data_IF_821819482499
#
_entry.id   IF_821819482499
#
_cell.length_a   1.000
_cell.length_b   1.000
_cell.length_c   1.000
_cell.angle_alpha   90.00
_cell.angle_beta   90.00
_cell.angle_gamma   90.00
#
_symmetry.space_group_name_H-M   'P 1'
#
loop_
_entity.id
_entity.type
_entity.pdbx_description
1 polymer ?
#
# COMPACT_ATOMS: atom_id res chain seq x y z
N UNK A 1 17.31 11.90 -30.65
CA UNK A 1 17.82 10.85 -28.92
C UNK A 1 17.31 10.48 -28.69
N UNK A 2 17.38 9.46 -27.53
CA UNK A 2 16.16 8.84 -26.57
C UNK A 2 16.37 9.58 -25.79
N UNK A 3 15.38 10.38 -25.02
CA UNK A 3 15.92 11.20 -24.16
C UNK A 3 16.17 10.24 -22.77
N UNK A 4 17.41 10.41 -22.39
CA UNK A 4 17.49 9.77 -20.98
C UNK A 4 16.68 9.87 -19.86
N UNK A 5 15.50 8.44 -19.75
CA UNK A 5 14.47 8.62 -19.03
C UNK A 5 15.21 8.62 -18.26
N UNK A 6 14.73 9.50 -16.86
CA UNK A 6 15.00 9.93 -15.49
C UNK A 6 14.67 8.22 -14.11
N UNK A 7 15.48 7.87 -13.95
CA UNK A 7 14.49 6.17 -13.42
C UNK A 7 14.37 6.60 -12.08
N UNK A 8 15.85 7.39 -10.58
CA UNK A 8 15.43 7.53 -9.81
C UNK A 8 16.80 8.33 -9.26
N UNK A 9 16.59 8.77 -8.24
CA UNK A 9 17.77 9.77 -7.65
C UNK A 9 18.62 9.18 -7.59
N UNK A 10 18.32 7.65 -6.60
CA UNK A 10 19.81 7.02 -6.13
C UNK A 10 20.74 6.93 -7.27
N UNK A 11 20.00 6.07 -8.50
CA UNK A 11 20.61 5.77 -9.85
C UNK A 11 21.70 7.08 -10.23
N UNK A 12 20.63 7.94 -10.41
CA UNK A 12 21.74 9.43 -10.49
C UNK A 12 22.90 9.58 -10.04
N UNK A 13 22.73 9.59 -8.99
CA UNK A 13 23.65 9.82 -7.81
C UNK A 13 24.76 9.06 -7.45
N UNK A 14 24.31 7.97 -7.48
CA UNK A 14 25.72 6.72 -8.17
C UNK A 14 26.14 6.57 -9.33
N UNK A 15 25.59 6.66 -9.79
CA UNK A 15 26.23 7.29 -11.69
C UNK A 15 27.34 8.17 -11.48
N UNK A 16 27.13 9.38 -11.05
CA UNK A 16 27.60 10.94 -11.17
C UNK A 16 28.17 11.12 -10.59
N UNK A 17 28.35 10.71 -8.83
CA UNK A 17 29.14 10.99 -7.67
C UNK A 17 30.38 9.93 -7.60
N UNK A 18 31.68 10.03 -7.27
CA UNK A 18 32.37 9.41 -7.11
C UNK A 18 31.95 9.25 -5.47
N UNK A 19 32.34 7.42 -5.06
CA UNK A 19 31.97 7.03 -4.04
C UNK A 19 31.67 7.67 -2.97
N UNK A 20 33.20 7.98 -2.13
CA UNK A 20 33.04 8.92 -0.82
C UNK A 20 31.83 10.00 -0.95
N UNK A 21 31.58 10.88 -2.38
CA UNK A 21 31.01 11.99 -2.01
C UNK A 21 29.51 11.16 -2.06
N UNK A 22 29.25 10.03 -2.83
CA UNK A 22 28.20 9.44 -2.82
C UNK A 22 27.47 9.39 -1.38
N UNK A 23 28.38 9.00 -0.69
CA UNK A 23 28.08 8.48 1.02
C UNK A 23 27.59 9.16 1.42
N UNK A 24 28.70 10.60 1.38
CA UNK A 24 28.08 11.38 1.97
C UNK A 24 27.17 12.38 1.91
N UNK A 25 26.75 12.48 0.47
CA UNK A 25 25.49 13.19 0.06
C UNK A 25 24.13 12.16 0.64
N UNK A 26 24.14 10.85 0.32
CA UNK A 26 23.26 10.03 0.93
C UNK A 26 23.04 10.12 1.96
N UNK A 27 24.39 10.09 2.87
CA UNK A 27 23.45 10.47 4.38
C UNK A 27 23.40 12.25 5.02
N UNK A 28 23.16 12.95 4.33
CA UNK A 28 22.52 14.35 4.30
C UNK A 28 20.86 13.86 3.73
N UNK A 29 20.61 13.57 2.60
CA UNK A 29 19.31 13.24 1.88
C UNK A 29 18.88 12.30 3.02
N UNK A 30 19.56 11.34 3.42
CA UNK A 30 18.42 9.97 3.86
C UNK A 30 18.63 9.74 5.39
N UNK A 31 19.98 10.14 5.91
CA UNK A 31 20.39 9.67 7.03
C UNK A 31 21.30 8.68 7.28
N UNK A 32 20.94 7.72 8.47
CA UNK A 32 22.15 6.42 8.51
C UNK A 32 21.64 5.28 7.31
N UNK A 33 22.69 4.84 6.79
CA UNK A 33 22.15 3.74 5.85
C UNK A 33 21.12 2.89 6.50
N UNK A 34 20.17 2.22 5.81
CA UNK A 34 19.38 1.26 5.98
C UNK A 34 20.37 0.14 4.93
N UNK A 35 20.42 -1.15 5.91
CA UNK A 35 21.20 -2.27 5.38
C UNK A 35 20.18 -2.70 3.90
N UNK A 36 20.89 -3.69 3.31
CA UNK A 36 19.93 -4.38 2.42
C UNK A 36 19.05 -5.43 3.07
N UNK A 37 18.35 -5.93 2.58
CA UNK A 37 18.08 -7.55 2.84
C UNK A 37 17.81 -8.88 1.63
N UNK A 38 18.53 -9.35 2.04
CA UNK A 38 18.51 -11.08 1.41
C UNK A 38 16.95 -11.26 1.02
N UNK A 39 16.67 -11.12 -0.08
CA UNK A 39 15.09 -11.62 -0.58
C UNK A 39 15.24 -13.27 -0.65
N UNK A 40 13.97 -13.71 -0.61
CA UNK A 40 13.62 -15.27 -1.11
C UNK A 40 14.00 -14.99 -2.54
N UNK A 41 14.73 -16.45 -3.17
CA UNK A 41 15.10 -16.38 -4.44
C UNK A 41 13.81 -16.55 -5.86
N UNK A 42 12.68 -17.56 -4.51
CA UNK A 42 11.57 -17.58 -5.18
C UNK A 42 10.51 -16.33 -5.54
N UNK A 43 10.81 -15.55 -4.38
CA UNK A 43 9.79 -14.20 -4.48
C UNK A 43 10.53 -13.12 -5.62
N UNK A 44 12.14 -13.29 -6.14
CA UNK A 44 12.31 -12.43 -7.07
C UNK A 44 12.26 -13.32 -8.26
N UNK A 45 12.48 -14.76 -8.50
CA UNK A 45 11.19 -14.87 -9.34
C UNK A 45 9.89 -14.85 -9.84
N UNK A 46 8.97 -15.09 -8.93
CA UNK A 46 7.82 -14.40 -9.03
C UNK A 46 7.54 -13.06 -9.31
N UNK A 47 7.95 -12.25 -8.85
CA UNK A 47 8.34 -10.83 -9.47
C UNK A 47 8.96 -10.50 -10.62
N UNK A 48 9.77 -11.28 -11.13
CA UNK A 48 9.85 -11.08 -12.20
C UNK A 48 8.84 -11.73 -12.88
N UNK A 49 8.47 -12.82 -12.86
CA UNK A 49 7.58 -13.44 -13.76
C UNK A 49 6.33 -12.26 -13.71
N UNK A 50 5.97 -12.20 -12.79
CA UNK A 50 4.63 -10.90 -12.85
C UNK A 50 5.12 -9.89 -13.10
N UNK A 51 6.11 -9.12 -13.64
CA UNK A 51 6.33 -7.90 -14.05
C UNK A 51 6.11 -6.98 -12.82
N UNK A 52 6.79 -6.85 -11.51
CA UNK A 52 7.06 -5.90 -10.96
C UNK A 52 8.46 -6.25 -10.22
N UNK A 53 8.58 -4.24 -9.08
CA UNK A 53 10.18 -4.52 -8.93
C UNK A 53 9.89 -5.20 -7.46
N UNK A 54 11.15 -5.82 -6.48
CA UNK A 54 10.95 -6.31 -5.39
C UNK A 54 12.21 -5.70 -5.32
N UNK A 55 12.42 -4.97 -3.25
CA UNK A 55 13.46 -4.39 -2.82
C UNK A 55 13.04 -4.61 -1.65
N UNK A 56 14.13 -4.71 -0.74
CA UNK A 56 14.03 -5.08 0.33
C UNK A 56 15.55 -4.37 1.33
N UNK A 57 15.32 -3.93 2.77
CA UNK A 57 15.99 -3.12 3.54
C UNK A 57 15.67 -3.57 4.83
N UNK A 58 16.76 -3.25 5.53
CA UNK A 58 16.89 -3.38 7.03
C UNK A 58 16.94 -2.26 8.26
N UNK A 59 16.67 -1.81 8.42
CA UNK A 59 16.46 -0.97 9.75
C UNK A 59 16.47 -1.88 11.30
N UNK A 60 18.11 -1.13 12.03
CA UNK A 60 18.29 -2.24 12.94
C UNK A 60 18.34 -1.03 14.45
N UNK A 61 17.77 -1.92 15.31
CA UNK A 61 18.11 -0.77 16.46
C UNK A 61 19.00 -1.59 17.72
N UNK A 62 19.60 -0.92 18.58
CA UNK A 62 20.39 -1.73 19.64
C UNK A 62 20.21 -2.58 20.49
N UNK A 63 20.63 -3.79 20.47
CA UNK A 63 20.44 -4.70 21.83
C UNK A 63 20.06 -3.53 22.85
N UNK A 64 18.60 -4.31 23.57
CA UNK A 64 18.41 -4.29 24.95
C UNK A 64 18.57 -5.11 25.94
N UNK A 65 19.23 -4.98 26.57
CA UNK A 65 19.24 -6.12 28.02
C UNK A 65 17.90 -6.42 28.54
N UNK A 66 16.99 -6.09 28.57
CA UNK A 66 15.65 -6.43 29.23
C UNK A 66 14.64 -6.81 27.90
N UNK A 67 14.68 -6.57 26.92
CA UNK A 67 13.79 -6.85 26.14
C UNK A 67 14.31 -7.14 24.79
N UNK A 68 13.73 -8.67 24.18
CA UNK A 68 14.06 -9.03 23.07
C UNK A 68 13.68 -8.52 21.83
N UNK A 69 14.35 -8.58 20.95
CA UNK A 69 14.12 -7.58 19.69
C UNK A 69 12.69 -8.38 19.13
N UNK A 70 12.08 -6.97 18.94
CA UNK A 70 10.46 -7.00 17.88
C UNK A 70 11.06 -6.84 16.52
N UNK A 71 11.11 -7.74 16.32
CA UNK A 71 11.61 -8.39 13.98
C UNK A 71 10.45 -7.76 13.69
N UNK A 72 9.85 -7.45 12.98
CA UNK A 72 8.46 -6.88 12.17
C UNK A 72 8.95 -6.79 10.33
N UNK A 73 8.69 -7.51 9.67
CA UNK A 73 8.64 -7.00 8.41
C UNK A 73 7.37 -6.60 7.57
N UNK A 74 7.22 -5.51 6.95
CA UNK A 74 6.61 -4.10 6.40
C UNK A 74 6.56 -4.37 4.97
N UNK A 75 5.75 -4.48 4.12
CA UNK A 75 5.30 -4.91 2.45
C UNK A 75 4.52 -3.60 2.48
N UNK A 76 5.17 -2.15 1.58
CA UNK A 76 4.42 -1.70 0.86
C UNK A 76 4.16 -1.57 -0.54
N UNK A 77 3.05 -1.69 -1.62
CA UNK A 77 2.95 -2.00 -2.68
C UNK A 77 2.10 -0.47 -3.55
N UNK A 78 3.26 -0.45 -4.41
CA UNK A 78 2.10 0.46 -5.32
C UNK A 78 2.41 -0.36 -6.99
N UNK A 79 1.34 0.12 -7.74
CA UNK A 79 0.64 -0.53 -8.88
C UNK A 79 0.06 0.78 -9.51
N UNK A 80 -0.08 0.36 -11.01
CA UNK A 80 -1.24 1.25 -12.03
C UNK A 80 -2.31 -0.22 -12.30
N UNK A 81 -2.91 1.04 -12.57
CA UNK A 81 -4.62 0.65 -13.03
C UNK A 81 -3.83 -0.62 -13.72
N UNK A 82 -4.74 -1.75 -14.26
CA UNK A 82 -4.74 -2.83 -15.11
C UNK A 82 -5.46 -2.65 -16.45
N UNK A 83 -6.47 -2.45 -16.53
CA UNK A 83 -7.66 -2.53 -17.00
C UNK A 83 -7.57 -0.74 -17.63
N UNK A 84 -8.24 -0.38 -18.99
CA UNK A 84 -8.88 0.95 -19.23
C UNK A 84 -10.24 1.03 -18.20
N UNK A 85 -9.60 2.58 -18.40
CA UNK A 85 -10.62 2.95 -17.38
C UNK A 85 -12.38 3.24 -17.57
N UNK A 86 -12.61 3.02 -19.13
CA UNK A 86 -13.68 2.58 -20.00
C UNK A 86 -14.33 1.48 -19.84
N UNK A 87 -13.70 0.23 -19.44
CA UNK A 87 -14.15 -1.09 -18.60
C UNK A 87 -15.22 -1.09 -18.15
N UNK A 88 -16.25 -2.07 -17.70
CA UNK A 88 -17.12 -2.14 -16.54
C UNK A 88 -16.03 -2.40 -15.09
N UNK A 89 -17.03 -1.32 -14.64
CA UNK A 89 -15.94 -1.43 -12.73
C UNK A 89 -16.06 -2.73 -12.47
N UNK A 90 -16.71 -3.90 -12.59
CA UNK A 90 -16.77 -5.02 -11.91
C UNK A 90 -15.23 -5.59 -12.18
N UNK A 91 -15.07 -5.16 -13.77
CA UNK A 91 -13.51 -5.90 -14.51
C UNK A 91 -12.36 -5.17 -13.72
N UNK A 92 -12.37 -4.24 -14.16
CA UNK A 92 -11.46 -3.35 -13.35
C UNK A 92 -11.19 -3.71 -12.28
N UNK A 93 -11.69 -3.46 -11.18
CA UNK A 93 -11.84 -4.37 -9.50
C UNK A 93 -10.78 -5.88 -9.41
N UNK A 94 -11.49 -6.36 -10.39
CA UNK A 94 -10.93 -7.67 -10.27
C UNK A 94 -10.14 -7.71 -11.17
N UNK A 95 -9.58 -7.01 -12.05
CA UNK A 95 -8.07 -7.29 -12.39
C UNK A 95 -7.20 -6.64 -10.96
N UNK A 96 -7.77 -5.84 -10.55
CA UNK A 96 -6.76 -4.99 -9.75
C UNK A 96 -6.44 -6.09 -8.43
N UNK A 97 -7.34 -7.00 -8.01
CA UNK A 97 -7.55 -7.75 -6.90
C UNK A 97 -6.45 -8.81 -7.61
N UNK A 98 -6.53 -9.42 -8.61
CA UNK A 98 -5.35 -10.59 -9.55
C UNK A 98 -4.24 -9.87 -9.20
N UNK A 99 -4.06 -8.55 -9.59
CA UNK A 99 -2.48 -8.11 -9.40
C UNK A 99 -2.00 -7.88 -8.10
N UNK A 100 -2.46 -7.78 -7.47
CA UNK A 100 -2.60 -7.09 -5.17
C UNK A 100 -2.35 -8.83 -4.70
N UNK A 101 -2.86 -9.82 -5.48
CA UNK A 101 -2.81 -11.02 -5.04
C UNK A 101 -1.90 -11.58 -5.22
N UNK A 102 -1.01 -11.71 -6.22
CA UNK A 102 -0.20 -11.85 -7.08
C UNK A 102 1.14 -11.26 -6.29
N UNK A 103 1.11 -9.59 -5.81
CA UNK A 103 2.20 -9.03 -5.10
C UNK A 103 1.95 -9.62 -3.53
N UNK A 104 1.34 -9.43 -3.02
CA UNK A 104 0.82 -10.40 -1.92
C UNK A 104 1.27 -11.71 -1.05
N UNK A 105 1.55 -12.48 -2.55
CA UNK A 105 2.02 -13.78 -2.74
C UNK A 105 3.23 -13.73 -2.58
N UNK A 106 4.22 -12.82 -3.13
CA UNK A 106 5.88 -12.23 -3.47
C UNK A 106 5.95 -11.76 -1.68
N UNK A 107 5.29 -10.68 -1.46
CA UNK A 107 5.21 -10.64 0.07
C UNK A 107 5.29 -11.40 1.13
N UNK A 108 4.33 -12.47 1.16
CA UNK A 108 4.47 -13.80 2.07
C UNK A 108 5.91 -14.47 1.51
N UNK A 109 6.11 -14.99 0.72
CA UNK A 109 7.50 -15.77 -0.01
C UNK A 109 8.79 -15.06 1.23
N UNK A 110 8.73 -13.45 1.02
CA UNK A 110 9.23 -12.58 1.98
C UNK A 110 8.88 -12.80 3.20
N UNK A 111 8.41 -12.95 4.02
CA UNK A 111 7.70 -13.36 5.50
C UNK A 111 7.82 -11.75 6.01
N UNK A 112 6.74 -11.03 5.05
CA UNK A 112 6.03 -9.73 5.23
C UNK A 112 4.99 -10.37 6.46
N UNK A 113 4.95 -9.61 7.50
CA UNK A 113 3.80 -9.35 8.55
C UNK A 113 2.85 -8.24 8.44
N UNK A 114 2.92 -7.42 8.03
CA UNK A 114 2.67 -6.38 7.90
C UNK A 114 2.39 -5.76 6.30
N UNK A 115 1.70 -5.51 5.21
CA UNK A 115 0.96 -5.29 4.00
C UNK A 115 0.08 -4.00 4.05
N UNK A 116 0.74 -2.80 3.64
CA UNK A 116 -0.38 -2.08 2.77
C UNK A 116 0.25 -1.79 1.73
N UNK A 117 -1.31 -1.39 0.80
CA UNK A 117 -2.05 -1.00 -0.16
C UNK A 117 -1.64 0.46 -0.50
N UNK A 118 -1.29 1.79 -1.31
CA UNK A 118 -1.46 2.76 -2.22
C UNK A 118 -3.45 3.12 -1.59
N UNK A 119 -3.48 4.40 -1.57
CA UNK A 119 -5.03 5.08 -1.81
C UNK A 119 -5.43 4.54 -2.39
N UNK A 120 -6.84 4.45 -2.35
CA UNK A 120 -7.90 3.70 -3.05
C UNK A 120 -7.64 2.65 -3.85
N UNK A 121 -6.75 1.73 -3.62
CA UNK A 121 -6.04 0.69 -4.88
C UNK A 121 -7.12 -0.11 -5.79
N UNK A 122 -8.15 -0.49 -5.18
CA UNK A 122 -9.11 -0.92 -6.00
C UNK A 122 -10.02 -0.13 -6.88
N UNK A 123 -9.44 1.14 -7.64
CA UNK A 123 -10.21 1.89 -8.29
C UNK A 123 -9.31 2.58 -9.19
N UNK A 124 -9.43 2.96 -10.29
CA UNK A 124 -8.72 4.17 -11.04
C UNK A 124 -8.81 5.62 -9.59
N UNK A 125 -8.15 6.34 -10.01
CA UNK A 125 -8.09 7.81 -9.54
C UNK A 125 -8.85 9.11 -10.44
N UNK A 126 -10.53 8.73 -10.07
CA UNK A 126 -11.37 8.71 -11.05
C UNK A 126 -11.95 10.41 -10.58
N UNK A 127 -11.21 10.90 -9.42
CA UNK A 127 -11.87 12.34 -8.43
C UNK A 127 -10.95 13.27 -9.36
N UNK A 128 -10.52 13.27 -10.11
CA UNK A 128 -10.62 14.85 -11.30
C UNK A 128 -11.71 14.97 -12.17
N UNK A 129 -12.51 13.61 -12.37
CA UNK A 129 -13.26 13.77 -13.39
C UNK A 129 -14.50 14.42 -12.49
N UNK A 130 -14.45 14.94 -11.59
CA UNK A 130 -15.71 15.11 -10.48
C UNK A 130 -17.19 14.62 -10.75
N UNK A 131 -16.96 13.69 -11.82
CA UNK A 131 -18.54 12.10 -11.92
C UNK A 131 -18.60 11.61 -10.87
N UNK A 132 -19.63 11.57 -10.64
CA UNK A 132 -20.58 11.10 -9.36
C UNK A 132 -20.55 9.07 -10.61
N UNK A 133 -21.31 9.26 -11.54
CA UNK A 133 -21.35 7.94 -12.50
C UNK A 133 -20.44 8.08 -13.18
N UNK A 134 -19.44 6.80 -13.25
CA UNK A 134 -20.08 5.44 -12.75
C UNK A 134 -19.05 5.43 -11.68
N UNK A 135 -18.25 6.33 -10.88
CA UNK A 135 -17.26 6.36 -9.96
C UNK A 135 -17.82 5.73 -8.69
N UNK A 136 -18.52 6.24 -8.52
CA UNK A 136 -19.16 6.21 -6.76
C UNK A 136 -19.87 4.72 -7.03
N UNK A 137 -19.81 3.43 -8.22
CA UNK A 137 -19.70 2.13 -7.52
C UNK A 137 -18.66 1.50 -7.46
N UNK A 138 -17.68 2.15 -7.47
CA UNK A 138 -16.29 1.56 -6.84
C UNK A 138 -16.48 1.38 -5.85
N UNK A 139 -17.77 2.72 -5.09
CA UNK A 139 -17.34 2.31 -3.18
C UNK A 139 -18.27 0.90 -2.84
N UNK A 140 -17.56 0.60 -1.44
CA UNK A 140 -18.13 -0.66 -0.71
C UNK A 140 -18.46 -0.72 0.71
N UNK A 141 -18.73 -1.59 1.26
CA UNK A 141 -18.82 -1.33 2.37
C UNK A 141 -17.61 -2.14 3.24
N UNK A 142 -16.58 -1.09 4.10
CA UNK A 142 -15.40 -1.50 4.95
C UNK A 142 -15.51 -2.26 6.10
N UNK A 143 -16.90 -3.58 5.70
CA UNK A 143 -17.10 -4.89 7.11
C UNK A 143 -17.39 -5.61 5.57
N UNK A 144 -17.61 -5.84 4.83
CA UNK A 144 -18.59 -6.36 4.24
C UNK A 144 -18.63 -6.53 2.34
N UNK A 145 -17.90 -5.39 2.34
CA UNK A 145 -17.42 -5.23 0.97
C UNK A 145 -16.50 -6.68 0.29
N UNK A 146 -16.72 -7.00 -0.95
CA UNK A 146 -15.51 -8.25 -1.81
C UNK A 146 -14.16 -7.54 -1.55
N UNK A 147 -14.19 -6.43 -1.68
CA UNK A 147 -12.44 -5.89 -1.74
C UNK A 147 -11.94 -6.54 -0.46
N UNK A 148 -12.67 -6.40 0.78
CA UNK A 148 -12.65 -6.54 2.21
C UNK A 148 -12.27 -7.56 2.45
N UNK A 149 -13.20 -8.91 1.74
CA UNK A 149 -13.35 -9.90 1.74
C UNK A 149 -12.38 -11.05 1.32
N UNK A 150 -11.91 -10.29 0.23
CA UNK A 150 -10.48 -10.55 -0.52
C UNK A 150 -9.12 -10.34 0.45
N UNK A 151 -9.03 -9.32 1.13
CA UNK A 151 -8.32 -8.94 2.21
C UNK A 151 -8.22 -10.11 3.05
N UNK A 152 -8.85 -10.56 4.03
CA UNK A 152 -9.58 -11.23 5.00
C UNK A 152 -8.74 -13.01 4.38
N UNK A 153 -9.08 -13.58 3.33
CA UNK A 153 -9.19 -14.25 2.84
C UNK A 153 -7.07 -14.20 2.49
N UNK A 154 -6.55 -13.57 2.15
CA UNK A 154 -5.16 -13.00 1.58
C UNK A 154 -4.36 -13.03 3.40
N UNK A 155 -4.86 -12.54 4.24
CA UNK A 155 -5.05 -12.26 5.41
C UNK A 155 -4.61 -13.59 6.55
N UNK A 156 -5.76 -14.08 6.26
CA UNK A 156 -5.77 -15.94 6.66
C UNK A 156 -4.32 -16.73 6.17
N UNK A 157 -4.69 -16.68 4.58
CA UNK A 157 -3.57 -17.61 4.04
C UNK A 157 -2.26 -17.38 4.47
N UNK A 158 -1.79 -16.28 4.55
CA UNK A 158 -0.50 -15.99 4.40
C UNK A 158 -0.56 -15.31 6.43
N UNK A 159 -0.60 -15.09 7.31
CA UNK A 159 -0.88 -14.82 8.91
C UNK A 159 -0.50 -13.48 8.83
N UNK A 160 -1.03 -12.45 7.66
CA UNK A 160 -0.52 -11.09 7.65
C UNK A 160 -1.22 -10.19 7.87
N UNK A 161 -1.17 -9.36 8.56
CA UNK A 161 -2.03 -8.17 8.79
C UNK A 161 -2.21 -7.43 7.44
N UNK A 162 -3.44 -6.41 6.87
CA UNK A 162 -3.48 -6.10 5.83
C UNK A 162 -4.06 -4.89 5.61
N UNK A 163 -3.56 -3.69 5.54
CA UNK A 163 -4.16 -2.26 5.71
C UNK A 163 -4.48 -1.99 4.23
N UNK A 164 -5.86 -1.78 3.79
CA UNK A 164 -6.64 -1.71 2.66
C UNK A 164 -7.59 -0.02 2.46
N UNK A 165 -6.92 0.66 1.88
CA UNK A 165 -7.38 1.96 1.81
C UNK A 165 -8.30 1.58 0.26
N UNK A 166 -9.47 1.71 0.63
CA UNK A 166 -10.76 1.80 -0.30
C UNK A 166 -11.85 3.45 -0.32
N UNK A 167 -12.53 3.52 -1.22
CA UNK A 167 -13.55 3.93 -1.44
C UNK A 167 -14.71 3.80 -0.80
N UNK A 168 -15.38 3.63 0.77
CA UNK A 168 -16.09 3.31 1.56
C UNK A 168 -17.35 3.82 1.04
N UNK A 169 -18.14 3.04 1.41
CA UNK A 169 -19.85 3.42 1.35
C UNK A 169 -20.24 3.07 2.90
N UNK A 170 -21.27 3.83 3.17
CA UNK A 170 -21.68 3.02 4.39
C UNK A 170 -22.85 3.36 4.80
N UNK A 171 -23.89 3.20 5.62
CA UNK A 171 -24.84 2.72 5.65
C UNK A 171 -26.10 3.61 5.80
N UNK A 172 -25.44 4.70 5.52
CA UNK A 172 -26.40 5.98 5.36
C UNK A 172 -26.28 6.20 3.46
N UNK A 173 -25.79 5.43 2.84
CA UNK A 173 -25.42 5.75 1.44
C UNK A 173 -24.25 6.82 1.51
N UNK A 174 -23.17 7.13 2.30
CA UNK A 174 -22.38 8.48 2.32
C UNK A 174 -20.91 7.67 2.39
N UNK A 175 -20.60 8.54 1.19
CA UNK A 175 -18.78 8.40 0.99
C UNK A 175 -17.98 8.55 1.69
N UNK A 176 -17.22 7.83 1.92
CA UNK A 176 -15.76 8.08 2.70
C UNK A 176 -14.49 7.68 2.02
N UNK A 177 -13.06 8.46 2.08
CA UNK A 177 -11.81 7.56 2.03
C UNK A 177 -11.79 7.30 3.24
N UNK A 178 -11.64 5.77 3.24
CA UNK A 178 -11.68 4.72 4.42
C UNK A 178 -10.00 3.74 4.16
N UNK A 179 -9.68 3.76 5.12
CA UNK A 179 -8.51 2.71 5.13
C UNK A 179 -8.98 1.70 6.53
N UNK A 180 -9.05 0.17 5.98
CA UNK A 180 -9.79 -0.66 6.65
C UNK A 180 -8.25 -1.76 6.87
N UNK A 181 -8.76 -2.37 8.08
CA UNK A 181 -7.02 -3.11 8.86
C UNK A 181 -7.72 -3.87 9.12
N UNK A 182 -7.22 -5.43 8.16
CA UNK A 182 -7.60 -6.37 8.36
C UNK A 182 -6.33 -7.01 9.32
N UNK A 183 -6.67 -7.74 10.28
CA UNK A 183 -6.09 -8.62 11.18
C UNK A 183 -5.33 -9.58 10.68
N UNK A 184 -4.72 -10.60 10.86
CA UNK A 184 -3.62 -11.67 10.38
C UNK A 184 -4.73 -12.97 10.55
N UNK A 185 -5.83 -12.88 11.72
CA UNK A 185 -6.53 -14.18 11.40
C UNK A 185 -7.70 -13.58 10.18
N UNK A 186 -7.26 -13.24 9.39
CA UNK A 186 -8.79 -12.67 8.66
C UNK A 186 -9.95 -11.36 9.22
N UNK A 187 -9.89 -11.57 10.56
CA UNK A 187 -10.87 -10.81 11.21
C UNK A 187 -10.94 -9.06 10.81
N UNK A 188 -11.49 -8.42 10.53
CA UNK A 188 -11.71 -6.86 10.67
C UNK A 188 -11.60 -6.58 11.87
N UNK A 189 -10.36 -5.32 11.86
CA UNK A 189 -9.93 -4.95 13.14
C UNK A 189 -11.28 -3.43 12.93
N UNK A 190 -11.20 -2.93 12.28
CA UNK A 190 -11.61 -1.31 12.22
C UNK A 190 -11.46 -0.86 11.10
N UNK A 191 -11.67 0.43 11.18
CA UNK A 191 -11.66 1.24 9.98
C UNK A 191 -10.63 3.33 10.31
N UNK A 192 -10.21 3.63 9.57
CA UNK A 192 -9.82 4.78 9.96
C UNK A 192 -10.71 5.83 8.31
N UNK A 193 -11.03 7.06 8.95
CA UNK A 193 -11.17 7.57 7.45
C UNK A 193 -10.35 8.54 7.42
N UNK A 194 -10.36 9.34 6.26
CA UNK A 194 -9.09 10.30 5.45
C UNK A 194 -9.88 11.75 6.48
N UNK A 195 -8.84 12.74 7.53
CA UNK A 195 -8.92 13.53 8.21
C UNK A 195 -9.07 14.72 7.51
N UNK A 196 -8.24 15.12 6.66
CA UNK A 196 -7.83 16.05 6.31
C UNK A 196 -8.44 16.08 4.33
N UNK A 197 -9.12 16.21 3.50
CA UNK A 197 -9.75 16.22 2.50
C UNK A 197 -9.25 17.45 1.27
N UNK A 198 -8.20 17.25 0.65
CA UNK A 198 -7.72 18.19 -0.81
C UNK A 198 -8.67 18.93 -0.66
N UNK A 199 -8.96 20.06 -1.58
CA UNK A 199 -9.48 20.93 -2.44
C UNK A 199 -9.13 21.34 -3.73
N UNK A 200 -7.87 21.59 -4.06
CA UNK A 200 -7.01 21.57 -4.92
C UNK A 200 -6.64 21.11 -6.16
N UNK A 201 -7.05 22.10 -7.32
CA UNK A 201 -6.19 21.39 -8.61
C UNK A 201 -7.37 19.75 -8.90
N UNK A 202 -6.61 19.54 -9.40
CA UNK A 202 -7.78 17.85 -9.80
C UNK A 202 -7.63 16.92 -8.78
N UNK A 203 -7.57 17.25 -7.29
CA UNK A 203 -7.29 16.65 -6.50
C UNK A 203 -8.88 17.27 -5.55
N UNK A 204 -9.98 16.85 -6.03
CA UNK A 204 -11.04 17.15 -6.12
C UNK A 204 -12.30 16.43 -5.08
N UNK A 205 -11.36 15.79 -4.39
CA UNK A 205 -11.70 15.01 -3.11
C UNK A 205 -13.08 14.97 -2.53
N UNK A 206 -13.37 16.54 -1.83
CA UNK A 206 -14.15 17.06 -1.18
C UNK A 206 -15.91 16.75 -2.18
N UNK A 207 -15.79 16.22 -3.39
CA UNK A 207 -17.27 16.67 -4.01
C UNK A 207 -17.67 14.91 -3.93
N UNK A 208 -16.86 14.00 -3.09
CA UNK A 208 -17.17 12.76 -3.48
C UNK A 208 -17.35 12.17 -1.32
N UNK A 209 -16.56 13.13 -0.88
CA UNK A 209 -16.62 12.93 0.20
C UNK A 209 -16.21 13.74 1.78
N UNK A 210 -16.50 13.62 2.52
CA UNK A 210 -16.28 14.72 4.17
C UNK A 210 -14.78 14.40 4.67
N UNK A 211 -14.89 15.03 5.34
CA UNK A 211 -13.67 14.56 6.58
C UNK A 211 -14.02 14.11 7.25
N UNK A 212 -13.09 12.79 8.16
CA UNK A 212 -13.31 12.04 9.48
C UNK A 212 -13.59 13.05 11.05
N UNK A 213 -14.96 11.73 11.49
CA UNK A 213 -14.82 12.29 12.98
C UNK A 213 -14.38 11.22 13.77
N UNK A 214 -13.69 10.38 12.85
CA UNK A 214 -13.35 8.51 13.75
C UNK A 214 -11.60 9.23 14.42
N UNK A 215 -11.39 10.69 13.81
CA UNK A 215 -9.68 10.73 14.81
C UNK A 215 -8.56 10.33 14.10
N UNK A 216 -7.90 9.78 15.57
CA UNK A 216 -6.88 9.44 14.95
C UNK A 216 -6.57 7.89 15.28
N UNK A 217 -7.57 6.93 15.14
CA UNK A 217 -7.28 5.96 15.64
C UNK A 217 -5.93 4.51 15.79
N UNK A 218 -5.32 3.92 16.15
CA UNK A 218 -4.16 3.09 16.57
C UNK A 218 -4.61 1.46 16.90
N UNK A 219 -4.16 0.85 16.03
CA UNK A 219 -5.23 -1.19 15.50
C UNK A 219 -3.76 -2.41 16.51
N UNK A 220 -3.76 -2.54 17.29
CA UNK A 220 -3.24 -3.62 18.06
C UNK A 220 -3.03 -4.51 17.30
N UNK A 221 -1.90 -5.14 16.39
CA UNK A 221 -2.22 -6.16 16.18
C UNK A 221 -0.58 -7.10 16.93
N UNK A 222 -0.53 -8.47 16.31
CA UNK A 222 0.26 -9.43 17.08
C UNK A 222 1.72 -8.62 16.60
N UNK A 223 1.41 -7.73 15.42
CA UNK A 223 2.53 -7.55 14.63
C UNK A 223 3.12 -6.00 15.09
N UNK A 224 2.43 -5.53 15.61
CA UNK A 224 2.36 -4.08 16.45
C UNK A 224 0.54 -2.72 16.43
N UNK A 225 0.62 -2.00 17.05
CA UNK A 225 1.31 -1.71 18.08
C UNK A 225 0.74 -1.94 19.44
N UNK A 226 1.16 -2.31 20.86
CA UNK A 226 0.51 -1.61 22.05
C UNK A 226 1.25 -0.45 22.56
#
# INVERSE_FOLDING_TARGET
MAEATFESVESVLEKHLPPEEYDKVRNVIYGRECGTLELNPDAVEHAKKHNFQLKGYRMSADAEELRPPRIVRVGLVQNQIVLPTTEPVAAQKEALGKRIESIVDAAALCGVNVICFQETWNMPFAFCTRERSPWAEFAESAEHGPTVQLCQQMARRHNMVIVSPILERDEGDLLWNAAVVVSNSGAVLGKTRKNHIPRVGDFNESTYYMESRLGHPVFQTQFGPR
#
